data_IF_962100016969
#
_entry.id   IF_962100016969
#
_cell.length_a   1.000
_cell.length_b   1.000
_cell.length_c   1.000
_cell.angle_alpha   90.00
_cell.angle_beta   90.00
_cell.angle_gamma   90.00
#
_symmetry.space_group_name_H-M   'P 1'
#
loop_
_entity.id
_entity.type
_entity.pdbx_description
1 polymer ?
#
# COMPACT_ATOMS: atom_id res chain seq x y z
N UNK A 1 -15.49 5.45 18.75
CA UNK A 1 -14.34 4.99 18.40
C UNK A 1 -13.20 6.04 18.16
N UNK A 2 -11.81 5.92 18.09
CA UNK A 2 -11.15 7.39 18.34
C UNK A 2 -10.90 7.50 17.28
N UNK A 3 -10.49 9.00 16.67
CA UNK A 3 -10.44 9.27 15.24
C UNK A 3 -9.08 8.41 14.24
N UNK A 4 -8.51 8.15 15.17
CA UNK A 4 -7.04 7.24 14.53
C UNK A 4 -7.87 6.33 13.89
N UNK A 5 -8.82 5.42 14.86
CA UNK A 5 -9.09 3.98 14.56
C UNK A 5 -10.23 4.10 13.18
N UNK A 6 -10.54 5.74 12.97
CA UNK A 6 -11.32 5.57 11.76
C UNK A 6 -10.79 5.28 10.29
N UNK A 7 -9.64 6.27 10.61
CA UNK A 7 -8.91 6.64 9.66
C UNK A 7 -8.14 5.43 9.18
N UNK A 8 -7.77 4.41 10.56
CA UNK A 8 -7.03 2.94 9.51
C UNK A 8 -7.67 2.76 8.98
N UNK A 9 -9.72 2.10 9.33
CA UNK A 9 -10.58 1.16 9.33
C UNK A 9 -10.55 1.90 7.69
N UNK A 10 -10.91 2.85 7.39
CA UNK A 10 -10.83 3.85 6.09
C UNK A 10 -10.02 3.33 5.08
N UNK A 11 -8.52 3.52 5.34
CA UNK A 11 -7.16 3.35 4.34
C UNK A 11 -7.44 1.41 4.58
N UNK A 12 -7.54 0.55 5.45
CA UNK A 12 -7.99 -0.65 4.98
C UNK A 12 -9.01 -1.09 4.05
N UNK A 13 -10.23 -0.40 4.58
CA UNK A 13 -11.45 -0.97 3.66
C UNK A 13 -10.88 -0.39 2.03
N UNK A 14 -10.35 0.39 1.46
CA UNK A 14 -9.50 0.72 0.88
C UNK A 14 -8.88 -0.77 -0.33
N UNK A 15 -7.88 -0.81 0.69
CA UNK A 15 -7.06 -2.32 0.52
C UNK A 15 -8.19 -3.65 0.44
N UNK A 16 -9.03 -3.73 1.22
CA UNK A 16 -10.03 -4.63 1.03
C UNK A 16 -10.73 -4.64 -0.57
N UNK A 17 -11.40 -3.52 -1.14
CA UNK A 17 -11.84 -3.41 -1.89
C UNK A 17 -11.01 -3.05 -3.43
N UNK A 18 -9.82 -2.86 -3.75
CA UNK A 18 -9.08 -2.91 -4.50
C UNK A 18 -8.04 -3.24 -4.63
N UNK A 19 -6.96 -3.87 -3.35
CA UNK A 19 -5.82 -3.83 -2.90
C UNK A 19 -5.38 -5.57 -3.59
N UNK A 20 -6.63 -6.21 -4.43
CA UNK A 20 -6.62 -7.65 -5.31
C UNK A 20 -6.48 -7.26 -6.48
N UNK A 21 -6.86 -5.87 -7.05
CA UNK A 21 -6.35 -5.93 -8.11
C UNK A 21 -5.12 -5.68 -8.59
N UNK A 22 -4.48 -5.99 -10.40
CA UNK A 22 -3.57 -6.17 -10.71
C UNK A 22 -2.56 -4.55 -10.18
N UNK A 23 -1.40 -4.90 -9.75
CA UNK A 23 -0.10 -3.81 -9.95
C UNK A 23 0.45 -3.61 -10.96
N UNK A 24 0.37 -2.35 -11.40
CA UNK A 24 0.87 -2.01 -13.18
C UNK A 24 1.97 -2.65 -13.63
N UNK A 25 1.65 -3.22 -14.28
CA UNK A 25 2.80 -3.63 -15.31
C UNK A 25 3.56 -5.09 -14.61
N UNK A 26 3.01 -5.50 -13.46
CA UNK A 26 3.63 -6.83 -12.55
C UNK A 26 2.43 -7.70 -12.66
N UNK A 27 3.29 -9.06 -12.34
CA UNK A 27 2.15 -10.39 -12.19
C UNK A 27 1.86 -10.20 -10.46
N UNK A 28 1.37 -9.04 -9.94
CA UNK A 28 0.48 -9.28 -8.48
C UNK A 28 0.14 -7.99 -8.51
N UNK A 29 -0.61 -8.46 -7.37
CA UNK A 29 -1.92 -7.80 -6.84
C UNK A 29 -1.02 -6.01 -5.77
N UNK A 30 -1.91 -5.05 -6.22
CA UNK A 30 -1.26 -3.93 -5.28
C UNK A 30 -0.56 -4.39 -3.71
N UNK A 31 -1.95 -4.97 -2.97
CA UNK A 31 -1.56 -5.32 -1.73
C UNK A 31 -0.63 -6.59 -1.54
N UNK A 32 -0.52 -7.30 -2.44
CA UNK A 32 1.16 -8.15 -2.62
C UNK A 32 2.19 -7.54 -2.88
N UNK A 33 2.15 -6.64 -3.54
CA UNK A 33 3.71 -5.47 -3.85
C UNK A 33 3.92 -5.01 -2.74
N UNK A 34 3.04 -3.85 -1.92
CA UNK A 34 2.70 -3.33 -0.45
C UNK A 34 3.51 -4.06 0.42
N UNK A 35 2.49 -5.42 0.09
CA UNK A 35 3.33 -6.41 1.63
C UNK A 35 4.36 -6.57 0.98
N UNK A 36 5.02 -7.09 0.51
CA UNK A 36 6.61 -7.94 -0.04
C UNK A 36 7.54 -6.55 0.29
N UNK A 37 7.48 -5.03 -0.01
CA UNK A 37 7.82 -3.85 0.64
C UNK A 37 8.61 -3.97 1.74
N UNK A 38 7.35 -4.37 2.60
CA UNK A 38 7.14 -3.96 3.82
C UNK A 38 7.90 -5.23 4.88
N UNK A 39 7.55 -6.16 3.96
CA UNK A 39 8.53 -7.21 4.25
C UNK A 39 10.14 -7.38 4.41
N UNK A 40 10.36 -6.62 3.08
CA UNK A 40 11.84 -6.25 3.18
C UNK A 40 12.24 -5.38 3.98
N UNK A 41 11.68 -4.37 4.23
CA UNK A 41 12.04 -3.64 5.78
C UNK A 41 12.16 -4.35 6.75
N UNK A 42 11.21 -5.01 7.31
CA UNK A 42 11.07 -5.57 8.14
C UNK A 42 12.65 -6.94 8.66
N UNK A 43 12.72 -7.00 7.35
CA UNK A 43 14.00 -7.80 7.14
C UNK A 43 15.06 -7.62 7.22
N UNK A 44 15.54 -6.36 7.26
CA UNK A 44 16.39 -5.45 7.06
C UNK A 44 16.98 -4.90 8.36
N UNK A 45 15.49 -4.96 9.26
CA UNK A 45 15.56 -4.71 10.63
C UNK A 45 15.44 -3.21 10.58
N UNK A 46 14.14 -2.40 9.86
CA UNK A 46 14.17 -1.08 10.07
C UNK A 46 13.06 -0.76 10.75
N UNK A 47 12.93 0.61 11.30
CA UNK A 47 11.72 0.98 12.49
C UNK A 47 10.58 0.92 12.01
N UNK A 48 9.37 0.75 12.54
CA UNK A 48 8.05 1.23 12.46
C UNK A 48 7.61 1.89 11.17
N UNK A 49 8.50 3.27 11.25
CA UNK A 49 7.89 4.16 10.27
C UNK A 49 8.38 3.89 8.71
N UNK A 50 10.00 3.26 8.93
CA UNK A 50 10.22 2.57 7.33
C UNK A 50 9.22 1.39 7.02
N UNK A 51 8.60 0.54 8.12
CA UNK A 51 8.18 -0.59 7.69
C UNK A 51 6.42 -0.09 7.04
N UNK A 52 5.91 1.06 7.64
CA UNK A 52 4.67 1.52 7.01
C UNK A 52 4.71 2.63 5.98
N UNK A 53 6.14 3.02 6.12
CA UNK A 53 5.84 3.84 4.74
C UNK A 53 6.29 2.86 3.26
N UNK A 54 7.00 1.61 3.63
CA UNK A 54 6.96 0.62 2.58
C UNK A 54 5.85 0.21 1.86
N UNK A 55 4.79 -0.22 2.82
CA UNK A 55 3.64 -0.59 2.83
C UNK A 55 2.66 0.56 2.33
N UNK A 56 2.81 1.58 2.46
CA UNK A 56 1.72 2.84 2.21
C UNK A 56 2.23 3.68 0.24
N UNK A 57 3.39 3.12 0.45
CA UNK A 57 4.04 4.22 -0.71
C UNK A 57 3.18 4.28 -1.79
N UNK A 58 2.30 3.13 -2.15
CA UNK A 58 1.55 3.11 -3.42
C UNK A 58 0.15 3.31 -2.93
N UNK A 59 -0.23 3.60 -1.68
CA UNK A 59 -1.75 3.88 -1.88
C UNK A 59 -2.25 5.36 -2.46
N UNK A 60 -1.80 5.70 -3.09
CA UNK A 60 -2.38 6.68 -4.57
C UNK A 60 -3.25 5.42 -5.39
N UNK A 61 -2.28 4.65 -6.01
CA UNK A 61 -3.21 3.31 -6.82
C UNK A 61 -4.44 2.80 -6.38
N UNK A 62 -4.54 2.52 -5.23
CA UNK A 62 -5.73 1.80 -4.35
C UNK A 62 -6.86 3.34 -4.15
N UNK A 63 -6.09 4.36 -3.99
CA UNK A 63 -7.46 5.71 -3.61
C UNK A 63 -7.84 6.20 -4.77
N UNK A 64 -7.28 5.67 -6.41
CA UNK A 64 -7.98 6.69 -7.26
C UNK A 64 -7.91 6.19 -8.64
N UNK A 65 -9.01 5.48 -9.02
CA UNK A 65 -9.77 4.79 -10.29
C UNK A 65 -8.88 5.63 -11.57
N UNK A 66 -8.03 5.60 -12.40
CA UNK A 66 -7.62 6.50 -12.93
C UNK A 66 -6.11 7.77 -12.08
N UNK A 67 -5.54 7.87 -11.30
CA UNK A 67 -4.39 7.85 -10.79
C UNK A 67 -3.12 7.97 -12.30
N UNK A 68 -2.87 8.77 -12.58
CA UNK A 68 -1.72 9.31 -13.51
C UNK A 68 -0.46 8.15 -12.87
N UNK A 69 0.08 7.08 -13.41
CA UNK A 69 1.39 6.27 -13.62
C UNK A 69 2.32 7.39 -13.15
N UNK A 70 2.56 6.97 -11.84
CA UNK A 70 3.74 8.01 -11.33
C UNK A 70 4.99 7.55 -11.90
N UNK A 71 5.23 7.89 -13.01
CA UNK A 71 6.12 7.44 -13.98
C UNK A 71 7.11 5.99 -13.67
N UNK A 72 6.37 5.43 -12.82
CA UNK A 72 7.62 4.06 -12.77
C UNK A 72 8.22 4.83 -11.36
N UNK A 73 7.64 5.55 -10.51
CA UNK A 73 8.12 5.60 -9.11
C UNK A 73 6.93 5.07 -8.59
N UNK A 74 6.25 4.21 -8.78
CA UNK A 74 5.61 3.47 -8.18
C UNK A 74 6.70 2.22 -7.53
#
# INVERSE_FOLDING_TARGET
MARHEQVIAEVFGLYERFGDSDYIGEPVSQIEHMSQAAQCALAEGFDDEVVLAAFFHDIGHICSEGAENMGGFG
#
